data_IF_062326249189
#
_entry.id   IF_062326249189
#
_cell.length_a   1.000
_cell.length_b   1.000
_cell.length_c   1.000
_cell.angle_alpha   90.00
_cell.angle_beta   90.00
_cell.angle_gamma   90.00
#
_symmetry.space_group_name_H-M   'P 1'
#
loop_
_entity.id
_entity.type
_entity.pdbx_description
1 polymer ?
#
# COMPACT_ATOMS: atom_id res chain seq x y z
N UNK A 1 -17.24 15.45 -7.14
CA UNK A 1 -16.02 15.53 -6.31
C UNK A 1 -14.71 14.12 -7.04
N UNK A 2 -13.65 15.39 -6.95
CA UNK A 2 -12.46 14.73 -7.57
C UNK A 2 -11.82 13.05 -6.83
N UNK A 3 -12.83 12.41 -7.23
CA UNK A 3 -12.17 11.09 -6.60
C UNK A 3 -10.53 10.52 -6.71
N UNK A 4 -10.09 11.15 -7.52
CA UNK A 4 -8.22 10.43 -7.35
C UNK A 4 -7.93 11.54 -6.79
N UNK A 5 -8.21 12.34 -6.12
CA UNK A 5 -7.22 13.66 -5.43
C UNK A 5 -7.99 12.91 -4.09
N UNK A 6 -8.72 12.95 -3.41
CA UNK A 6 -9.26 12.30 -2.15
C UNK A 6 -8.71 11.18 -2.06
N UNK A 7 -8.54 9.87 -3.09
CA UNK A 7 -7.49 9.04 -2.61
C UNK A 7 -5.89 9.14 -2.12
N UNK A 8 -5.88 10.36 -3.29
CA UNK A 8 -4.17 10.60 -3.02
C UNK A 8 -4.05 11.17 -1.63
N UNK A 9 -5.19 12.12 -0.83
CA UNK A 9 -5.42 12.39 0.85
C UNK A 9 -5.72 11.51 1.78
N UNK A 10 -6.00 10.04 1.20
CA UNK A 10 -6.41 8.51 2.01
C UNK A 10 -5.38 8.43 1.91
N UNK A 11 -4.38 7.81 0.75
CA UNK A 11 -2.99 7.51 0.75
C UNK A 11 -1.83 8.22 1.69
N UNK A 12 -1.80 9.69 1.60
CA UNK A 12 -1.02 10.12 2.27
C UNK A 12 -1.82 9.80 4.10
N UNK A 13 -2.76 10.30 4.33
CA UNK A 13 -3.40 9.86 5.52
C UNK A 13 -2.51 8.56 6.06
N UNK A 14 -3.28 7.09 5.19
CA UNK A 14 -2.89 6.03 5.44
C UNK A 14 -1.34 5.77 5.71
N UNK A 15 -0.45 6.08 4.95
CA UNK A 15 1.00 6.24 5.25
C UNK A 15 1.47 6.96 6.58
N UNK A 16 0.67 8.23 7.29
CA UNK A 16 0.92 8.94 8.06
C UNK A 16 0.28 8.04 9.44
N UNK A 17 -0.53 7.47 9.21
CA UNK A 17 -1.35 6.12 10.33
C UNK A 17 -0.42 5.29 10.67
N UNK A 18 0.24 4.89 9.80
CA UNK A 18 1.50 3.57 9.71
C UNK A 18 2.49 3.96 10.21
N UNK A 19 2.65 5.86 10.15
CA UNK A 19 3.95 5.77 10.76
C UNK A 19 4.07 5.97 12.29
N UNK A 20 2.65 6.90 12.17
CA UNK A 20 2.40 6.91 13.89
C UNK A 20 2.28 5.69 15.23
N UNK A 21 1.49 4.66 14.21
CA UNK A 21 1.63 3.65 14.71
C UNK A 21 2.40 2.74 14.99
N UNK A 22 3.60 2.85 13.93
CA UNK A 22 4.89 2.34 14.30
C UNK A 22 5.93 2.70 15.03
N UNK A 23 6.06 3.91 14.87
CA UNK A 23 6.96 4.79 15.53
C UNK A 23 6.68 4.99 17.23
N UNK A 24 4.95 5.68 17.16
CA UNK A 24 4.62 6.54 18.31
C UNK A 24 4.34 5.43 19.33
N UNK A 25 3.41 4.30 18.94
CA UNK A 25 3.14 2.89 19.78
C UNK A 25 3.64 1.73 19.48
N UNK A 26 4.40 1.25 18.73
CA UNK A 26 5.13 0.51 18.59
C UNK A 26 4.50 -1.02 18.49
N UNK A 27 3.65 -0.63 17.11
CA UNK A 27 2.93 -1.80 16.76
C UNK A 27 3.68 -2.29 15.62
N UNK A 28 4.16 -3.77 15.53
CA UNK A 28 4.72 -4.11 14.44
C UNK A 28 4.02 -5.48 14.06
N UNK A 29 2.61 -5.74 13.77
CA UNK A 29 2.28 -6.65 13.50
C UNK A 29 1.94 -6.90 12.59
N UNK A 30 2.20 -7.84 11.62
CA UNK A 30 1.62 -7.70 9.83
C UNK A 30 0.13 -7.76 9.93
N UNK A 31 -0.29 -8.73 10.54
CA UNK A 31 -1.27 -8.93 10.21
C UNK A 31 -2.74 -7.21 10.97
N UNK A 32 -2.09 -6.61 11.55
CA UNK A 32 -2.73 -4.96 11.86
C UNK A 32 -2.28 -4.26 10.45
N UNK A 33 -0.95 -4.50 9.66
CA UNK A 33 -0.51 -3.91 9.08
C UNK A 33 -1.56 -4.26 7.06
N UNK A 34 -2.18 -5.80 7.75
CA UNK A 34 -2.59 -6.47 5.97
C UNK A 34 -4.01 -5.44 5.29
N UNK A 35 -5.27 -4.96 6.51
CA UNK A 35 -5.72 -4.26 5.78
C UNK A 35 -4.77 -2.89 5.51
N UNK A 36 -4.19 -2.32 5.59
CA UNK A 36 -3.47 -0.91 5.21
C UNK A 36 -3.20 -1.09 3.47
N UNK A 37 -2.45 -2.18 3.21
CA UNK A 37 -1.99 -2.48 1.81
C UNK A 37 -3.31 -2.81 1.12
N UNK A 38 -4.57 -3.77 1.44
CA UNK A 38 -5.64 -3.64 1.10
C UNK A 38 -6.27 -2.68 0.26
N UNK A 39 -6.37 -1.41 1.53
CA UNK A 39 -6.57 -0.07 1.11
C UNK A 39 -5.93 0.86 0.18
N UNK A 40 -4.47 0.61 0.09
CA UNK A 40 -3.42 1.31 -0.38
C UNK A 40 -3.79 0.99 -1.84
N UNK A 41 -4.20 -0.34 -1.97
CA UNK A 41 -4.26 -0.97 -3.25
C UNK A 41 -5.34 -0.15 -3.97
N UNK A 42 -6.84 -0.07 -3.15
CA UNK A 42 -7.72 0.44 -3.36
C UNK A 42 -7.48 2.15 -4.15
N UNK A 43 -7.03 2.96 -3.11
CA UNK A 43 -6.52 4.38 -3.26
C UNK A 43 -5.60 4.34 -4.66
N UNK A 44 -4.71 3.24 -5.11
CA UNK A 44 -4.16 3.28 -5.74
C UNK A 44 -4.56 3.18 -7.16
N UNK A 45 -5.30 2.25 -7.27
CA UNK A 45 -5.93 1.87 -8.40
C UNK A 45 -6.51 2.42 -9.10
N UNK A 46 -7.78 3.60 -7.79
CA UNK A 46 -8.44 5.04 -8.32
C UNK A 46 -7.36 5.65 -8.97
N UNK A 47 -6.31 5.79 -8.59
CA UNK A 47 -5.27 7.26 -8.57
C UNK A 47 -4.86 6.40 -10.45
N UNK A 48 -4.57 5.17 -10.40
CA UNK A 48 -3.97 5.09 -11.41
C UNK A 48 -4.59 4.54 -12.78
N UNK A 49 -5.82 4.07 -12.55
CA UNK A 49 -6.47 4.10 -13.53
C UNK A 49 -7.30 5.43 -14.05
N UNK A 50 -7.58 6.29 -13.21
CA UNK A 50 -7.64 7.88 -12.99
C UNK A 50 -6.85 8.19 -14.42
N UNK A 51 -5.12 7.88 -14.19
CA UNK A 51 -4.71 8.43 -15.39
C UNK A 51 -4.07 7.43 -17.01
N UNK A 52 -4.62 6.52 -16.32
CA UNK A 52 -3.89 5.75 -17.57
C UNK A 52 -4.58 5.33 -18.19
N UNK A 53 -6.17 5.11 -17.89
CA UNK A 53 -7.46 4.42 -17.94
C UNK A 53 -7.52 3.29 -18.72
N UNK A 54 -6.10 2.11 -18.15
CA UNK A 54 -6.09 0.83 -18.62
C UNK A 54 -5.71 -0.04 -17.38
N UNK A 55 -6.26 -1.16 -17.32
CA UNK A 55 -7.07 -2.08 -15.54
C UNK A 55 -5.17 -2.77 -15.52
N UNK A 56 -4.56 -3.69 -16.67
CA UNK A 56 -3.57 -3.80 -16.47
C UNK A 56 -1.98 -3.48 -16.48
N UNK A 57 -2.39 -1.81 -17.07
CA UNK A 57 -1.16 -0.52 -16.34
C UNK A 57 -1.34 -0.49 -15.14
N UNK A 58 -2.84 -0.48 -14.57
CA UNK A 58 -3.09 -0.05 -13.28
C UNK A 58 -2.33 -0.96 -12.48
N UNK A 59 -2.88 -2.45 -12.48
CA UNK A 59 -2.44 -3.22 -11.71
C UNK A 59 -0.94 -3.47 -11.63
N UNK A 60 0.00 -3.27 -13.05
CA UNK A 60 1.12 -3.08 -12.76
C UNK A 60 2.35 -2.18 -12.15
N UNK A 61 0.96 -0.88 -11.96
CA UNK A 61 1.97 0.18 -11.54
C UNK A 61 1.69 0.08 -9.87
N UNK A 62 0.54 -0.49 -9.56
CA UNK A 62 -0.24 -0.72 -8.27
C UNK A 62 1.55 -1.62 -7.70
N UNK A 63 1.52 -3.06 -8.44
CA UNK A 63 2.53 -3.80 -7.95
C UNK A 63 3.59 -3.01 -7.99
N UNK A 64 4.08 -2.33 -8.73
CA UNK A 64 5.62 -1.78 -8.86
C UNK A 64 5.50 -0.84 -7.16
N UNK A 65 4.35 -0.16 -6.89
CA UNK A 65 4.59 0.63 -5.95
C UNK A 65 4.57 -0.09 -4.94
N UNK A 66 3.71 -1.01 -4.78
CA UNK A 66 3.99 -2.52 -3.36
C UNK A 66 5.19 -3.10 -2.93
N UNK A 67 6.30 -3.25 -4.52
CA UNK A 67 7.48 -3.83 -4.17
C UNK A 67 8.51 -2.55 -3.96
N UNK A 68 8.03 -1.28 -4.12
CA UNK A 68 9.08 -0.28 -4.13
C UNK A 68 9.19 -0.06 -2.45
N UNK A 69 7.67 -0.35 -2.21
CA UNK A 69 7.05 0.02 -0.30
C UNK A 69 7.64 -0.99 0.31
N UNK A 70 7.77 -2.54 0.12
CA UNK A 70 8.50 -3.82 0.85
C UNK A 70 9.85 -3.59 0.70
N UNK A 71 10.98 -2.88 -0.32
CA UNK A 71 12.20 -2.58 -0.19
C UNK A 71 12.31 -0.92 1.08
N UNK A 72 11.60 -0.25 0.73
CA UNK A 72 11.53 0.55 1.72
C UNK A 72 11.73 -0.16 3.20
N UNK A 73 10.79 -0.88 3.55
CA UNK A 73 10.94 -1.54 4.92
C UNK A 73 11.36 -2.22 5.26
N UNK A 74 12.31 -3.20 4.44
CA UNK A 74 13.69 -3.90 4.12
C UNK A 74 14.79 -2.83 4.55
N UNK A 75 15.02 -1.83 3.94
CA UNK A 75 16.29 -0.46 4.20
C UNK A 75 15.74 -0.11 5.19
N UNK A 76 14.51 0.25 5.94
CA UNK A 76 14.20 0.90 7.58
C UNK A 76 14.66 -0.29 8.36
N UNK A 77 14.49 -1.35 8.02
CA UNK A 77 14.48 -2.15 9.18
C UNK A 77 16.00 -2.47 9.28
N UNK A 78 16.82 -2.52 8.26
CA UNK A 78 18.09 -2.75 8.40
C UNK A 78 19.03 -1.89 8.46
N UNK A 79 19.33 -0.74 8.06
CA UNK A 79 19.83 0.81 8.28
C UNK A 79 19.58 1.67 9.59
N UNK A 80 17.89 1.99 9.77
CA UNK A 80 17.33 2.86 10.86
C UNK A 80 17.17 2.19 12.21
N UNK A 81 16.21 0.93 11.91
CA UNK A 81 16.16 0.24 13.07
C UNK A 81 16.58 -0.59 13.87
N UNK A 82 18.12 -0.63 13.38
CA UNK A 82 19.19 -1.71 13.67
C UNK A 82 18.84 -2.49 15.02
N UNK A 83 17.92 -3.71 14.36
CA UNK A 83 18.02 -4.65 15.75
C UNK A 83 17.81 -5.46 17.10
N UNK A 84 16.08 -5.18 17.11
CA UNK A 84 15.60 -6.28 18.07
C UNK A 84 14.38 -6.23 17.32
N UNK A 85 13.81 -6.14 16.20
CA UNK A 85 12.74 -5.69 15.90
C UNK A 85 12.55 -6.73 15.09
N UNK A 86 11.04 -6.69 14.55
CA UNK A 86 10.31 -7.48 13.55
C UNK A 86 11.09 -7.57 11.85
N UNK A 87 11.42 -8.60 11.60
CA UNK A 87 12.09 -8.46 10.30
C UNK A 87 10.77 -8.72 9.17
N UNK A 88 11.13 -7.94 8.37
CA UNK A 88 10.46 -7.90 6.94
C UNK A 88 10.89 -9.61 6.55
N UNK A 89 9.58 -10.58 6.32
CA UNK A 89 9.45 -12.37 5.93
C UNK A 89 9.18 -12.09 4.60
N UNK A 90 9.77 -12.60 3.67
CA UNK A 90 9.10 -12.81 2.47
C UNK A 90 7.69 -13.78 2.54
N UNK A 91 7.21 -14.25 3.04
CA UNK A 91 5.50 -15.03 3.10
C UNK A 91 4.54 -13.66 3.07
N UNK A 92 5.18 -12.29 4.27
CA UNK A 92 4.20 -11.46 4.03
C UNK A 92 4.51 -10.07 3.26
N UNK A 93 5.18 -10.24 2.79
CA UNK A 93 5.67 -9.44 1.29
C UNK A 93 4.52 -10.00 0.27
N UNK A 94 4.24 -11.22 0.16
CA UNK A 94 3.93 -11.86 -0.98
C UNK A 94 2.32 -11.74 -0.68
N UNK A 95 1.56 -11.78 0.62
CA UNK A 95 0.55 -11.38 1.39
C UNK A 95 0.35 -10.27 0.56
N UNK A 96 1.25 -8.96 1.38
CA UNK A 96 0.95 -7.76 1.16
C UNK A 96 0.85 -7.68 -0.10
N UNK A 97 1.46 -8.08 -1.48
CA UNK A 97 1.68 -7.58 -3.09
C UNK A 97 0.38 -7.84 -3.31
N UNK A 98 -0.41 -9.26 -2.55
CA UNK A 98 -1.56 -10.15 -2.80
C UNK A 98 -2.92 -9.02 -2.61
N UNK A 99 -2.75 -8.74 -1.60
CA UNK A 99 -3.51 -7.69 -0.74
C UNK A 99 -4.02 -6.29 -1.82
N UNK A 100 -2.40 -5.66 -2.12
CA UNK A 100 -2.43 -4.52 -3.06
C UNK A 100 -3.45 -4.90 -4.22
N UNK A 101 -3.33 -5.78 -4.95
CA UNK A 101 -3.51 -6.80 -5.81
C UNK A 101 -4.79 -6.28 -6.06
N UNK A 102 -5.74 -6.87 -4.82
CA UNK A 102 -6.88 -7.23 -4.64
C UNK A 102 -7.71 -5.94 -4.24
N UNK A 103 -6.67 -5.11 -3.51
CA UNK A 103 -7.75 -3.85 -3.39
C UNK A 103 -7.64 -2.65 -4.80
N UNK A 104 -7.15 -3.28 -5.39
CA UNK A 104 -6.52 -2.13 -7.43
C UNK A 104 -7.44 -3.06 -7.81
N UNK A 105 -7.80 -4.41 -7.80
CA UNK A 105 -9.25 -4.42 -8.83
C UNK A 105 -10.20 -3.74 -8.00
N UNK A 106 -10.83 -3.78 -7.12
CA UNK A 106 -11.58 -2.98 -6.61
C UNK A 106 -10.96 -1.40 -6.55
N UNK A 107 -10.51 -0.76 -6.52
CA UNK A 107 -10.32 0.50 -7.01
C UNK A 107 -10.18 0.79 -8.95
N UNK A 108 -10.20 -0.30 -9.28
CA UNK A 108 -10.53 -0.03 -11.03
C UNK A 108 -12.04 -0.01 -11.57
N UNK A 109 -12.69 -1.24 -10.59
CA UNK A 109 -13.87 -1.25 -10.48
C UNK A 109 -15.10 -0.12 -10.16
N UNK A 110 -14.76 0.50 -8.81
CA UNK A 110 -15.30 1.71 -8.20
C UNK A 110 -15.06 3.01 -9.54
N UNK A 111 -13.86 2.81 -10.17
CA UNK A 111 -13.64 4.38 -11.07
C UNK A 111 -14.06 3.84 -12.54
N UNK A 112 -14.50 2.26 -12.91
CA UNK A 112 -14.97 2.06 -14.10
C UNK A 112 -16.52 2.51 -14.04
N UNK A 113 -17.48 2.94 -12.87
CA UNK A 113 -18.57 2.63 -12.56
C UNK A 113 -18.94 4.39 -12.73
N UNK A 114 -18.12 5.42 -13.05
CA UNK A 114 -18.21 6.77 -12.51
C UNK A 114 -17.91 7.52 -14.02
#
# INVERSE_FOLDING_TARGET
MNLPALSLLGLISLYLIAQITTFIFGIQNDKFYAPFHFVAGVFLGIIFFALSKNPFSTISLTLLAGILWEAYEYSMWKYVLKKNKFKPKRQDTINDLFLDFLGTLLGIFLSGQL
#
